data_IF_454447194639
#
_entry.id   IF_454447194639
#
_cell.length_a   1.000
_cell.length_b   1.000
_cell.length_c   1.000
_cell.angle_alpha   90.00
_cell.angle_beta   90.00
_cell.angle_gamma   90.00
#
_symmetry.space_group_name_H-M   'P 1'
#
loop_
_entity.id
_entity.type
_entity.pdbx_description
1 polymer ?
#
# COMPACT_ATOMS: atom_id res chain seq x y z
N UNK A 1 -9.98 -13.01 5.51
CA UNK A 1 -8.81 -11.63 5.70
C UNK A 1 -9.57 -10.64 4.23
N UNK A 2 -9.03 -9.64 4.30
CA UNK A 2 -10.05 -8.23 3.87
C UNK A 2 -8.39 -8.17 2.98
N UNK A 3 -8.67 -7.38 1.54
CA UNK A 3 -8.26 -7.28 0.87
C UNK A 3 -8.43 -5.11 0.72
N UNK A 4 -8.11 -4.27 0.84
CA UNK A 4 -8.07 -3.18 0.10
C UNK A 4 -7.16 -2.72 -1.15
N UNK A 5 -7.71 -2.35 -1.86
CA UNK A 5 -7.37 -1.78 -3.33
C UNK A 5 -7.24 -0.27 -3.31
N UNK A 6 -6.60 0.77 -3.42
CA UNK A 6 -5.94 1.55 -3.77
C UNK A 6 -5.75 1.73 -4.85
N UNK A 7 -6.18 3.52 -5.59
CA UNK A 7 -5.12 3.38 -6.86
C UNK A 7 -5.48 5.26 -6.73
N UNK A 8 -4.36 5.56 -7.34
CA UNK A 8 -4.17 6.77 -7.64
C UNK A 8 -3.12 7.41 -8.68
N UNK A 9 -3.36 8.23 -9.70
CA UNK A 9 -2.72 9.02 -10.11
C UNK A 9 -1.66 9.76 -9.41
N UNK A 10 -0.36 9.49 -9.71
CA UNK A 10 0.95 10.14 -8.78
C UNK A 10 1.02 11.72 -9.69
N UNK A 11 1.25 12.59 -9.19
CA UNK A 11 2.40 13.73 -10.19
C UNK A 11 3.52 13.43 -10.57
N UNK A 12 3.92 13.13 -11.86
CA UNK A 12 5.35 13.20 -12.11
C UNK A 12 6.22 13.12 -11.76
N UNK A 13 6.36 14.50 -11.03
CA UNK A 13 7.60 14.66 -10.60
C UNK A 13 7.87 14.68 -9.55
N UNK A 14 6.73 13.79 -8.40
CA UNK A 14 6.96 13.65 -7.09
C UNK A 14 6.76 12.05 -6.82
N UNK A 15 6.72 10.69 -8.20
CA UNK A 15 6.43 9.76 -8.18
C UNK A 15 7.52 8.84 -7.14
N UNK A 16 8.59 9.41 -6.99
CA UNK A 16 9.47 8.60 -6.28
C UNK A 16 9.30 9.10 -4.39
N UNK A 17 8.98 10.83 -4.63
CA UNK A 17 8.52 10.90 -3.14
C UNK A 17 7.50 9.87 -2.71
N UNK A 18 6.40 10.17 -3.64
CA UNK A 18 5.50 8.75 -3.20
C UNK A 18 5.53 7.21 -2.78
N UNK A 19 6.94 7.18 -3.56
CA UNK A 19 7.01 5.38 -3.30
C UNK A 19 7.84 5.10 -2.12
N UNK A 20 8.91 6.59 -1.65
CA UNK A 20 9.27 6.31 -0.45
C UNK A 20 8.63 6.30 0.71
N UNK A 21 7.25 7.54 1.02
CA UNK A 21 6.45 7.87 1.93
C UNK A 21 5.41 6.78 2.49
N UNK A 22 4.84 5.85 0.93
CA UNK A 22 3.96 4.62 1.09
C UNK A 22 4.85 3.79 1.63
N UNK A 23 5.96 3.69 1.29
CA UNK A 23 6.98 2.29 1.69
C UNK A 23 7.41 2.68 3.70
N UNK A 24 7.41 3.86 4.09
CA UNK A 24 7.82 3.86 5.30
C UNK A 24 6.09 3.92 6.25
N UNK A 25 4.73 4.16 5.78
CA UNK A 25 3.97 4.09 6.10
C UNK A 25 3.02 2.43 5.86
N UNK A 26 3.22 2.18 4.50
CA UNK A 26 3.06 0.77 4.79
C UNK A 26 3.94 -0.42 5.56
N UNK A 27 5.32 -0.26 6.20
CA UNK A 27 6.17 -0.73 7.18
C UNK A 27 5.37 -0.37 8.24
N UNK A 28 5.02 0.77 9.01
CA UNK A 28 4.56 1.53 9.77
C UNK A 28 3.47 0.62 10.47
N UNK A 29 2.71 0.38 9.50
CA UNK A 29 1.25 -0.15 9.67
C UNK A 29 1.87 -2.18 9.90
N UNK A 30 2.49 -2.28 9.25
CA UNK A 30 3.05 -3.98 9.54
C UNK A 30 3.45 -3.88 10.68
N UNK A 31 4.07 -3.13 11.11
CA UNK A 31 4.89 -3.43 12.34
C UNK A 31 4.13 -2.94 13.51
N UNK A 32 3.51 -2.44 13.62
CA UNK A 32 2.55 -2.12 14.57
C UNK A 32 1.53 -1.59 15.18
N UNK A 33 0.28 -2.32 13.80
CA UNK A 33 -0.58 -2.27 13.50
C UNK A 33 -1.47 -3.41 12.89
N UNK A 34 -0.56 -4.59 12.81
CA UNK A 34 -0.78 -5.37 12.18
C UNK A 34 -0.99 -5.66 11.20
N UNK A 35 -1.31 -5.02 10.06
CA UNK A 35 -1.00 -5.12 8.52
C UNK A 35 0.11 -6.86 8.28
N UNK A 36 -1.04 -7.30 7.17
CA UNK A 36 -0.55 -8.70 6.83
C UNK A 36 0.67 -8.29 5.66
N UNK A 37 1.02 -7.13 5.40
CA UNK A 37 1.79 -6.66 4.72
C UNK A 37 0.91 -5.76 2.92
N UNK A 38 1.63 -4.99 1.92
CA UNK A 38 1.23 -4.58 0.90
C UNK A 38 2.09 -5.21 -0.21
N UNK A 39 1.65 -4.46 -1.46
CA UNK A 39 2.81 -4.32 -2.73
C UNK A 39 1.95 -2.93 -3.27
N UNK A 40 2.97 -2.33 -4.37
CA UNK A 40 2.68 -1.34 -4.98
C UNK A 40 2.67 -1.63 -6.14
N UNK A 41 1.98 -1.18 -7.06
CA UNK A 41 2.18 -1.71 -8.72
C UNK A 41 1.96 -0.11 -9.40
N UNK A 42 2.60 -0.28 -10.55
CA UNK A 42 2.42 0.40 -11.94
C UNK A 42 1.66 0.01 -12.77
N UNK A 43 0.37 0.55 -12.98
CA UNK A 43 -0.36 -0.21 -14.16
C UNK A 43 -0.17 0.59 -15.04
N UNK A 44 -0.73 -0.49 -16.47
CA UNK A 44 0.03 -0.23 -17.93
C UNK A 44 -0.90 1.46 -17.82
N UNK A 45 -1.96 1.40 -17.33
CA UNK A 45 -3.08 2.59 -17.66
C UNK A 45 -2.35 3.84 -16.97
N UNK A 46 -0.90 3.70 -16.45
CA UNK A 46 -0.82 4.89 -15.94
C UNK A 46 -0.84 5.04 -13.84
N UNK A 47 -1.63 4.62 -13.22
CA UNK A 47 -2.04 4.41 -12.13
C UNK A 47 -0.71 3.82 -10.94
N UNK A 48 -1.00 4.08 -9.89
CA UNK A 48 -0.51 3.22 -8.63
C UNK A 48 -1.90 2.85 -7.71
N UNK A 49 -1.40 1.27 -8.00
CA UNK A 49 -2.07 0.67 -6.95
C UNK A 49 -1.50 0.21 -5.96
N UNK A 50 -2.36 0.44 -4.73
CA UNK A 50 -2.04 -0.16 -3.54
C UNK A 50 -2.71 -1.35 -3.04
N UNK A 51 -1.75 -2.81 -3.13
CA UNK A 51 -2.96 -4.03 -2.79
C UNK A 51 -2.25 -3.96 -1.24
N UNK A 52 -3.40 -3.50 -0.81
CA UNK A 52 -2.91 -4.02 1.16
C UNK A 52 -3.94 -5.29 1.83
N UNK A 53 -3.22 -5.93 2.52
CA UNK A 53 -3.69 -7.52 3.17
C UNK A 53 -3.70 -6.71 4.29
N UNK A 54 -5.14 -7.02 5.14
CA UNK A 54 -5.64 -6.88 6.30
C UNK A 54 -6.16 -8.38 6.86
N UNK A 55 -5.87 -8.36 8.46
CA UNK A 55 -6.77 -9.84 8.58
C UNK A 55 -8.42 -9.43 8.87
N UNK A 56 -9.13 -8.10 8.92
CA UNK A 56 -10.45 -7.72 8.97
C UNK A 56 -10.10 -6.62 9.08
N UNK A 57 -12.00 -6.24 8.34
CA UNK A 57 -12.43 -4.81 8.30
C UNK A 57 -11.95 -3.96 9.49
N UNK A 58 -12.37 -4.46 10.66
CA UNK A 58 -12.60 -4.24 12.31
C UNK A 58 -10.41 -3.87 12.87
N UNK A 59 -10.09 -4.67 12.14
CA UNK A 59 -8.45 -4.42 12.53
C UNK A 59 -8.30 -3.54 11.63
N UNK A 60 -8.20 -2.98 10.26
CA UNK A 60 -8.06 -1.98 9.74
C UNK A 60 -8.49 -0.63 10.42
N UNK A 61 -9.96 -0.65 10.38
CA UNK A 61 -10.49 0.26 11.02
C UNK A 61 -9.61 1.19 12.40
N UNK A 62 -9.86 -0.22 13.46
CA UNK A 62 -8.68 0.33 14.75
C UNK A 62 -7.22 0.61 14.20
N UNK A 63 -6.68 0.11 13.08
CA UNK A 63 -5.29 0.53 12.68
C UNK A 63 -4.95 2.07 12.06
N UNK A 64 -6.46 2.24 11.56
CA UNK A 64 -6.48 4.23 11.57
C UNK A 64 -7.34 4.63 11.99
N UNK A 65 -8.01 4.55 13.28
CA UNK A 65 -8.47 4.96 14.33
C UNK A 65 -7.41 5.35 15.60
N UNK A 66 -6.42 4.34 15.75
CA UNK A 66 -5.41 4.57 16.40
C UNK A 66 -3.81 4.91 16.45
N UNK A 67 -3.60 5.08 14.79
CA UNK A 67 -2.58 5.33 14.57
C UNK A 67 -2.45 6.94 14.52
N UNK A 68 -1.92 7.46 15.29
CA UNK A 68 -1.32 9.10 14.87
C UNK A 68 -0.66 9.02 13.39
N UNK A 69 -1.18 10.47 12.77
CA UNK A 69 -0.99 10.37 11.44
C UNK A 69 0.51 10.58 11.81
N UNK A 70 1.78 9.42 10.95
CA UNK A 70 2.92 9.34 10.62
C UNK A 70 2.95 10.46 9.60
N UNK A 71 4.64 10.92 10.00
CA UNK A 71 5.13 12.32 9.54
C UNK A 71 5.12 12.00 8.03
N UNK A 72 5.29 10.93 7.40
CA UNK A 72 5.61 10.51 6.20
C UNK A 72 3.83 10.84 5.40
N UNK A 73 3.04 10.85 6.27
CA UNK A 73 1.42 11.23 5.12
C UNK A 73 1.08 12.27 5.00
N UNK A 74 1.83 13.32 5.35
CA UNK A 74 1.62 14.79 4.87
C UNK A 74 2.50 14.47 3.19
N UNK A 75 3.29 14.78 3.24
CA UNK A 75 4.50 14.17 2.20
C UNK A 75 3.74 13.04 1.23
N UNK A 76 2.98 11.94 1.73
CA UNK A 76 2.99 11.16 0.72
C UNK A 76 1.51 11.40 -0.13
N UNK A 77 0.34 11.84 0.94
CA UNK A 77 -0.59 12.89 0.27
C UNK A 77 -0.20 14.15 -0.64
N UNK A 78 0.77 15.04 -0.78
CA UNK A 78 1.15 15.54 -1.31
C UNK A 78 1.62 15.52 -2.57
N UNK A 79 1.90 14.16 -3.12
CA UNK A 79 2.74 13.69 -4.02
C UNK A 79 1.20 12.99 -4.53
N UNK A 80 0.08 12.75 -4.67
CA UNK A 80 -1.37 12.49 -5.20
C UNK A 80 -1.81 13.62 -5.71
N UNK A 81 -2.14 13.00 -7.33
CA UNK A 81 -2.62 13.89 -8.02
C UNK A 81 -4.08 13.90 -7.89
N UNK A 82 -4.91 12.65 -8.46
CA UNK A 82 -5.67 12.19 -8.09
C UNK A 82 -6.00 10.80 -7.07
N UNK A 83 -7.05 10.63 -6.23
CA UNK A 83 -7.37 9.42 -5.77
C UNK A 83 -8.85 8.93 -6.42
N UNK A 84 -9.10 7.71 -6.56
CA UNK A 84 -9.91 7.08 -6.81
C UNK A 84 -10.38 6.38 -5.91
N UNK A 85 -11.93 5.75 -5.78
CA UNK A 85 -12.52 5.36 -4.51
C UNK A 85 -11.84 4.06 -4.49
N UNK A 86 -11.79 3.92 -3.38
CA UNK A 86 -10.96 2.33 -2.16
C UNK A 86 -12.14 1.44 -3.05
N UNK A 87 -11.13 -0.31 -3.32
CA UNK A 87 -11.94 -1.47 -3.41
C UNK A 87 -12.10 -2.67 -2.38
N UNK A 88 -12.52 -2.63 -1.80
CA UNK A 88 -12.99 -3.73 -0.63
C UNK A 88 -13.03 -5.06 -1.25
N UNK A 89 -11.96 -5.91 -0.94
CA UNK A 89 -11.99 -7.08 -1.87
C UNK A 89 -12.23 -8.59 -0.94
N UNK A 90 -12.67 -9.65 -1.25
CA UNK A 90 -12.71 -10.53 -0.14
C UNK A 90 -11.81 -11.86 -1.19
N UNK A 91 -10.90 -12.23 -0.31
CA UNK A 91 -10.16 -13.83 -1.20
C UNK A 91 -10.52 -14.45 -0.89
N UNK A 92 -10.71 -15.16 -2.35
CA UNK A 92 -11.72 -16.36 -2.46
C UNK A 92 -10.95 -17.09 -3.11
N UNK A 93 -9.71 -16.90 -3.69
CA UNK A 93 -8.38 -18.22 -3.59
C UNK A 93 -7.11 -17.33 -3.48
N UNK A 94 -6.17 -17.86 -3.04
CA UNK A 94 -4.53 -17.42 -2.74
C UNK A 94 -3.59 -18.73 -3.73
N UNK A 95 -2.91 -17.94 -4.18
CA UNK A 95 -1.84 -18.77 -4.76
C UNK A 95 -0.22 -17.58 -5.00
N UNK A 96 -0.70 -16.95 -4.13
CA UNK A 96 0.65 -15.75 -3.83
C UNK A 96 1.98 -16.53 -3.07
N UNK A 97 3.12 -17.28 -4.04
CA UNK A 97 4.09 -17.44 -3.53
C UNK A 97 4.94 -15.96 -2.52
N UNK A 98 5.45 -16.31 -1.25
CA UNK A 98 6.08 -15.36 -0.44
C UNK A 98 7.24 -15.10 -1.48
N UNK A 99 7.51 -13.92 -1.53
CA UNK A 99 8.11 -13.58 -2.21
C UNK A 99 9.64 -13.89 -2.51
N UNK A 100 9.77 -14.16 -3.77
CA UNK A 100 10.83 -14.49 -4.75
C UNK A 100 12.05 -13.61 -4.12
N UNK A 101 12.79 -14.13 -3.10
CA UNK A 101 14.69 -13.07 -2.92
C UNK A 101 14.63 -13.36 -3.95
N UNK A 102 15.13 -12.07 -4.80
CA UNK A 102 15.65 -11.71 -5.75
C UNK A 102 16.87 -13.29 -6.34
N UNK A 103 16.63 -13.60 -7.60
CA UNK A 103 17.82 -14.18 -8.33
C UNK A 103 18.46 -13.24 -8.88
N UNK A 104 19.69 -13.35 -7.71
CA UNK A 104 20.83 -12.37 -7.98
C UNK A 104 21.18 -12.53 -9.41
N UNK A 105 21.09 -11.09 -10.10
CA UNK A 105 21.89 -10.75 -11.31
C UNK A 105 23.29 -10.12 -10.87
N UNK A 106 23.93 -11.42 -10.39
CA UNK A 106 25.39 -11.21 -10.76
C UNK A 106 25.65 -11.46 -12.02
N UNK A 107 25.83 -10.18 -12.73
CA UNK A 107 26.32 -9.78 -13.99
C UNK A 107 27.77 -9.37 -13.63
#
# INVERSE_FOLDING_TARGET
MLIALYRWKIKADLEQQFIDHWSEITSYYRENHGSLGSRLHRGNDGLFYGYAMWPSIEQRATAFGAGGEHPARAAMLEAIEESLPEVLLDVEADFLLPNHESLDKSE
#
